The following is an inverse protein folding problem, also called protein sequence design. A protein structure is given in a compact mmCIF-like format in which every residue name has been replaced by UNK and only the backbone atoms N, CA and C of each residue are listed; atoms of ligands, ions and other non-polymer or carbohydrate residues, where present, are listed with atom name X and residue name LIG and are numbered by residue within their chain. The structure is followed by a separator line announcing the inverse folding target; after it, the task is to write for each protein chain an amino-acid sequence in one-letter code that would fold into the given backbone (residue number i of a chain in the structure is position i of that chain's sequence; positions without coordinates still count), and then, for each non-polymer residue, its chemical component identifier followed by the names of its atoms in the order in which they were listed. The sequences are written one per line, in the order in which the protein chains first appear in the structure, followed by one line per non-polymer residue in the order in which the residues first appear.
data_IF_848153514371
#
_entry.id   IF_848153514371
#
_cell.length_a   1.000
_cell.length_b   1.000
_cell.length_c   1.000
_cell.angle_alpha   90.00
_cell.angle_beta   90.00
_cell.angle_gamma   90.00
#
_symmetry.space_group_name_H-M   'P 1'
#
loop_
_entity.id
_entity.type
_entity.pdbx_description
1 polymer ?
#
# COMPACT_ATOMS: atom_id res chain seq x y z
N UNK A 1 -17.74 -5.47 14.80
CA UNK A 1 -18.81 -4.82 13.66
C UNK A 1 -18.68 -3.84 12.87
N UNK A 2 -17.77 -3.81 11.58
CA UNK A 2 -17.91 -2.51 10.48
C UNK A 2 -15.95 -2.24 9.60
N UNK A 3 -15.42 -3.73 10.38
CA UNK A 3 -13.62 -2.95 10.69
C UNK A 3 -13.19 -3.40 8.45
N UNK A 4 -14.02 -4.38 7.68
CA UNK A 4 -13.92 -4.61 6.12
C UNK A 4 -14.27 -3.29 5.61
N UNK A 5 -15.28 -2.75 6.07
CA UNK A 5 -16.19 -1.60 5.52
C UNK A 5 -15.30 -0.50 5.30
N UNK A 6 -14.86 -0.47 6.37
CA UNK A 6 -14.20 1.05 6.85
C UNK A 6 -12.91 0.74 6.07
N UNK A 7 -11.81 -0.48 6.33
CA UNK A 7 -10.84 -0.37 5.46
C UNK A 7 -11.13 -0.15 3.85
N UNK A 8 -12.35 -1.16 3.58
CA UNK A 8 -12.13 -0.97 2.19
C UNK A 8 -13.03 0.99 1.67
N UNK A 9 -13.28 1.37 2.69
CA UNK A 9 -13.46 2.96 1.88
C UNK A 9 -11.97 3.31 2.19
N UNK A 10 -11.42 3.61 3.25
CA UNK A 10 -9.79 4.44 3.03
C UNK A 10 -8.87 3.39 2.20
N UNK A 11 -9.40 2.34 1.53
CA UNK A 11 -8.71 1.97 0.48
C UNK A 11 -9.06 2.81 -0.89
N UNK A 12 -10.24 2.98 -0.80
CA UNK A 12 -11.03 3.71 -1.85
C UNK A 12 -10.53 5.19 -2.16
N UNK A 13 -10.29 5.38 -1.16
CA UNK A 13 -9.81 7.33 -0.65
C UNK A 13 -8.91 7.29 -0.83
N UNK A 14 -7.94 6.27 -0.58
CA UNK A 14 -6.38 6.34 -1.24
C UNK A 14 -6.33 6.16 -2.60
N UNK A 15 -7.02 5.51 -3.20
CA UNK A 15 -6.66 5.56 -4.46
C UNK A 15 -7.00 6.48 -5.34
N UNK A 16 -8.19 6.92 -5.19
CA UNK A 16 -9.04 8.78 -5.63
C UNK A 16 -7.82 9.60 -5.69
N UNK A 17 -6.99 10.03 -4.04
CA UNK A 17 -5.66 10.39 -4.16
C UNK A 17 -4.74 10.62 -5.24
N UNK A 18 -4.20 9.12 -5.41
CA UNK A 18 -3.40 8.70 -5.94
C UNK A 18 -3.61 8.78 -7.62
N UNK A 19 -5.17 8.80 -8.03
CA UNK A 19 -5.60 9.29 -9.38
C UNK A 19 -5.51 10.60 -9.46
N UNK A 20 -5.31 11.42 -8.17
CA UNK A 20 -5.44 12.70 -8.32
C UNK A 20 -3.68 13.33 -8.21
N UNK A 21 -2.82 12.68 -8.58
CA UNK A 21 -1.30 12.32 -8.01
C UNK A 21 -1.45 13.52 -6.91
N UNK A 22 -2.27 13.29 -5.79
CA UNK A 22 -1.51 13.93 -4.44
C UNK A 22 -1.16 12.66 -4.06
N UNK A 23 0.09 12.13 -4.01
CA UNK A 23 0.60 10.99 -3.31
C UNK A 23 1.03 11.26 -1.86
N UNK A 24 1.37 12.50 -1.66
CA UNK A 24 1.32 12.68 0.31
C UNK A 24 0.25 12.44 0.92
N UNK A 25 -1.04 12.86 0.64
CA UNK A 25 -2.18 12.35 1.17
C UNK A 25 -2.69 10.90 0.98
N UNK A 26 -2.11 10.20 -0.26
CA UNK A 26 -2.61 8.87 -0.60
C UNK A 26 -1.57 8.25 0.43
N UNK A 27 -0.35 8.28 0.69
CA UNK A 27 0.35 7.65 1.41
C UNK A 27 -0.25 7.91 2.90
N UNK A 28 -0.38 8.91 3.41
CA UNK A 28 -1.13 9.16 4.80
C UNK A 28 -2.09 8.06 4.87
N UNK A 29 -3.29 8.11 3.88
CA UNK A 29 -4.22 7.94 3.84
C UNK A 29 -3.90 6.06 4.32
N UNK A 30 -3.43 5.78 3.14
CA UNK A 30 -2.77 4.28 3.32
C UNK A 30 -1.95 3.60 4.49
N UNK A 31 -1.37 4.38 4.96
CA UNK A 31 -0.23 4.37 6.10
C UNK A 31 -1.56 3.99 7.31
N UNK A 32 -2.37 5.54 7.56
CA UNK A 32 -2.93 5.28 8.65
C UNK A 32 -4.04 3.86 8.63
N UNK A 33 -4.80 3.65 7.37
CA UNK A 33 -5.88 2.18 6.85
C UNK A 33 -4.33 0.82 7.38
N UNK A 34 -3.43 1.27 6.80
CA UNK A 34 -2.96 -0.19 7.08
C UNK A 34 -2.47 -0.49 8.88
N UNK A 35 -2.26 0.34 9.42
CA UNK A 35 -2.05 0.49 10.97
C UNK A 35 -3.74 0.15 12.00
N UNK A 36 -4.38 0.73 11.06
CA UNK A 36 -6.07 0.89 11.74
C UNK A 36 -6.33 -0.45 11.57
N UNK A 37 -6.05 -1.42 10.23
CA UNK A 37 -6.95 -2.60 9.41
C UNK A 37 -5.87 -3.65 9.36
N UNK A 38 -4.43 -3.89 10.14
CA UNK A 38 -3.73 -5.07 9.93
C UNK A 38 -4.08 -6.06 9.38
N UNK A 39 -5.48 -6.11 10.05
CA UNK A 39 -6.36 -7.84 9.58
C UNK A 39 -6.79 -7.54 8.65
N UNK A 40 -7.09 -6.72 7.97
CA UNK A 40 -8.43 -6.64 6.85
C UNK A 40 -7.58 -7.21 5.28
N UNK A 41 -8.74 -8.22 4.27
CA UNK A 41 -7.96 -8.42 3.46
C UNK A 41 -7.27 -7.55 2.64
N UNK A 42 -7.35 -6.32 2.41
CA UNK A 42 -7.08 -5.61 1.85
C UNK A 42 -5.80 -4.58 2.40
N UNK A 43 -5.28 -4.68 3.70
CA UNK A 43 -4.58 -4.68 4.50
C UNK A 43 -2.64 -4.97 3.29
N UNK A 44 -2.43 -5.75 3.06
CA UNK A 44 -1.26 -5.85 2.18
C UNK A 44 -1.46 -4.75 1.07
N UNK A 45 -2.60 -4.81 0.24
CA UNK A 45 -2.77 -3.96 -1.16
C UNK A 45 -2.69 -2.60 -0.17
N UNK A 46 -3.36 -2.00 0.64
CA UNK A 46 -2.96 -0.93 1.28
C UNK A 46 -1.55 -0.54 1.45
N UNK A 47 -0.85 -0.98 1.72
CA UNK A 47 0.71 -0.84 1.80
C UNK A 47 1.96 -1.15 0.85
N UNK A 48 0.90 -1.97 -0.53
CA UNK A 48 1.48 -1.85 -1.92
C UNK A 48 0.86 -0.37 -2.04
N UNK A 49 0.08 0.02 -2.19
CA UNK A 49 -0.39 1.40 -2.23
C UNK A 49 0.52 2.72 -1.78
N UNK A 50 0.43 2.30 -0.48
CA UNK A 50 1.39 3.35 0.26
C UNK A 50 3.08 3.33 -0.61
N UNK A 51 4.05 1.97 -0.80
CA UNK A 51 5.04 2.00 -1.57
C UNK A 51 4.82 2.82 -2.90
N UNK A 52 3.70 2.41 -3.53
CA UNK A 52 3.17 3.38 -4.85
C UNK A 52 3.38 4.95 -4.89
N UNK A 53 2.59 5.29 -3.75
CA UNK A 53 2.30 6.15 -3.40
C UNK A 53 3.69 7.21 -2.87
N UNK A 54 4.85 6.47 -2.22
CA UNK A 54 6.38 7.29 -2.09
C UNK A 54 7.25 6.97 -3.25
N UNK A 55 6.66 6.08 -4.46
CA UNK A 55 7.47 6.25 -5.50
C UNK A 55 7.29 7.13 -6.33
N UNK A 56 5.39 7.74 -6.48
CA UNK A 56 5.28 9.06 -6.84
C UNK A 56 6.24 10.38 -6.07
N UNK A 57 6.27 10.05 -4.56
CA UNK A 57 7.11 11.09 -4.14
C UNK A 57 8.15 11.43 -4.47
N UNK A 58 9.37 10.74 -4.99
CA UNK A 58 10.29 10.33 -5.65
C UNK A 58 11.43 9.89 -3.83
N UNK A 59 10.23 9.06 -3.29
CA UNK A 59 10.80 8.30 -1.75
C UNK A 59 11.23 6.95 -1.55
N UNK A 60 12.08 6.64 -2.95
CA UNK A 60 11.77 5.35 -3.35
C UNK A 60 12.74 4.47 -2.18
N UNK A 61 13.58 5.09 -1.36
CA UNK A 61 14.27 4.08 -0.33
C UNK A 61 13.07 3.79 0.75
N UNK A 62 12.20 4.48 1.10
CA UNK A 62 11.38 4.40 1.79
C UNK A 62 9.90 3.43 1.40
N UNK A 63 10.41 3.62 0.30
CA UNK A 63 9.06 2.46 -0.63
C UNK A 63 9.63 1.18 -0.84
N UNK A 64 11.06 0.84 -0.90
CA UNK A 64 11.69 -0.29 -1.00
C UNK A 64 11.33 -0.91 0.77
N UNK A 65 11.10 -0.33 2.08
CA UNK A 65 11.45 -0.47 3.14
C UNK A 65 9.90 -1.41 3.17
N UNK A 66 9.00 -0.40 1.78
CA UNK A 66 7.55 -0.82 2.54
C UNK A 66 7.27 -1.91 2.07
N UNK A 67 7.92 -2.23 0.51
CA UNK A 67 7.50 -3.37 -0.36
C UNK A 67 8.31 -4.69 0.29
N UNK A 68 9.10 -4.50 0.99
CA UNK A 68 9.80 -5.53 2.10
C UNK A 68 8.81 -5.77 3.29
N UNK A 69 8.35 -5.11 3.65
CA UNK A 69 7.28 -5.61 4.84
C UNK A 69 6.26 -5.70 4.33
N UNK A 70 6.21 -5.66 3.47
CA UNK A 70 4.54 -7.04 3.17
C UNK A 70 4.65 -8.06 3.10
N UNK A 71 5.79 -8.38 2.37
CA UNK A 71 6.66 -9.91 2.32
C UNK A 71 6.74 -10.60 3.57
N UNK A 72 7.30 -9.95 4.71
CA UNK A 72 7.52 -10.38 6.10
C UNK A 72 6.00 -10.12 6.97
N UNK A 73 5.15 -9.09 6.76
CA UNK A 73 4.04 -8.85 7.68
C UNK A 73 2.94 -9.76 6.80
N UNK A 74 3.02 -10.06 6.03
CA UNK A 74 1.84 -10.87 5.08
C UNK A 74 2.39 -11.92 4.26
N UNK A 75 2.81 -12.96 4.29
CA UNK A 75 3.69 -14.57 3.85
C UNK A 75 2.76 -15.16 2.86
N UNK A 76 1.47 -14.72 2.95
CA UNK A 76 -0.15 -15.53 2.59
C UNK A 76 -0.28 -14.64 1.42
N UNK A 77 0.23 -13.43 0.57
CA UNK A 77 -0.92 -12.88 0.20
C UNK A 77 -0.57 -13.73 -0.99
N UNK A 78 -1.81 -13.34 -2.19
CA UNK A 78 -2.02 -13.78 -3.06
C UNK A 78 -0.95 -13.89 -4.53
N UNK A 79 -0.95 -14.63 -5.48
CA UNK A 79 0.43 -14.80 -5.80
C UNK A 79 0.52 -13.45 -7.19
N UNK A 80 -0.76 -12.99 -6.84
CA UNK A 80 -1.13 -11.92 -7.59
C UNK A 80 -0.36 -10.61 -7.22
N UNK A 81 -0.32 -10.86 -6.21
CA UNK A 81 -0.32 -9.56 -5.50
C UNK A 81 1.24 -9.61 -4.81
N UNK A 82 2.03 -10.83 -4.62
CA UNK A 82 3.66 -11.16 -5.48
C UNK A 82 4.27 -10.70 -6.20
N UNK A 83 3.58 -10.66 -7.58
CA UNK A 83 3.86 -10.12 -8.70
C UNK A 83 3.59 -8.70 -8.60
N UNK A 84 2.47 -8.20 -8.29
CA UNK A 84 2.52 -6.84 -8.14
C UNK A 84 3.63 -6.40 -7.48
N UNK A 85 3.83 -6.68 -6.06
CA UNK A 85 5.14 -6.19 -5.15
C UNK A 85 6.00 -6.02 -6.10
N UNK A 86 6.49 -7.57 -6.70
CA UNK A 86 8.03 -7.30 -7.35
C UNK A 86 8.03 -6.75 -8.41
N UNK A 87 6.76 -6.22 -9.24
CA UNK A 87 6.61 -4.92 -10.65
C UNK A 87 7.22 -4.01 -10.04
N UNK A 88 6.56 -3.12 -8.79
CA UNK A 88 6.73 -1.80 -7.98
C UNK A 88 8.06 -1.91 -6.89
N UNK A 89 8.55 -3.01 -6.79
CA UNK A 89 9.98 -2.69 -6.45
C UNK A 89 11.08 -2.39 -7.07
N UNK A 90 10.83 -3.36 -8.56
CA UNK A 90 11.82 -2.77 -9.84
C UNK A 90 11.52 -1.74 -10.35
N UNK A 91 10.32 -1.41 -10.77
CA UNK A 91 9.92 0.42 -11.38
C UNK A 91 10.95 1.58 -9.94
N UNK A 92 10.79 1.34 -8.59
CA UNK A 92 11.19 1.90 -7.43
C UNK A 92 12.70 1.87 -7.39
N UNK A 93 13.28 0.93 -8.55
CA UNK A 93 14.25 0.49 -8.21
C UNK A 93 15.44 0.12 -7.16
N UNK A 94 14.23 -1.06 -6.39
CA UNK A 94 14.68 -2.09 -6.08
C UNK A 94 15.25 -2.98 -6.26
#
# INVERSE_FOLDING_TARGET
PKDAKAADAHYWLGESLLGEQKYRDAAEVFLAASKEYPKAKKAPDMLLKLGVSLVGLKQNDVACATFNEIGKRYPDVSATLKERIKQEKALAAC
#
